data_IF_121178858510
#
_entry.id   IF_121178858510
#
_cell.length_a   1.000
_cell.length_b   1.000
_cell.length_c   1.000
_cell.angle_alpha   90.00
_cell.angle_beta   90.00
_cell.angle_gamma   90.00
#
_symmetry.space_group_name_H-M   'P 1'
#
loop_
_entity.id
_entity.type
_entity.pdbx_description
1 polymer ?
#
# COMPACT_ATOMS: atom_id res chain seq x y z
N UNK A 1 -31.96 -37.49 22.65
CA UNK A 1 -33.18 -36.78 22.79
C UNK A 1 -32.74 -35.61 21.96
N UNK A 2 -33.37 -35.04 20.83
CA UNK A 2 -33.28 -33.80 20.60
C UNK A 2 -33.27 -31.98 21.05
N UNK A 3 -32.84 -31.50 21.33
CA UNK A 3 -33.27 -30.12 21.68
C UNK A 3 -34.58 -29.87 21.20
N UNK A 4 -35.28 -29.24 21.92
CA UNK A 4 -36.55 -28.65 21.83
C UNK A 4 -36.32 -26.80 21.68
N UNK A 5 -36.35 -26.67 19.93
CA UNK A 5 -36.27 -25.47 19.52
C UNK A 5 -37.67 -24.76 19.89
N UNK A 6 -37.80 -23.81 21.48
CA UNK A 6 -38.85 -22.86 21.23
C UNK A 6 -38.88 -21.86 19.98
N UNK A 7 -39.51 -21.58 19.43
CA UNK A 7 -39.37 -20.16 19.18
C UNK A 7 -39.73 -18.89 20.63
N UNK A 8 -38.22 -18.06 20.41
CA UNK A 8 -38.36 -16.85 21.21
C UNK A 8 -39.24 -16.57 21.20
N UNK A 9 -40.31 -16.17 22.22
CA UNK A 9 -41.46 -15.29 21.62
C UNK A 9 -40.48 -13.77 22.20
N UNK A 10 -40.63 -12.52 22.06
CA UNK A 10 -40.26 -11.33 22.03
C UNK A 10 -40.94 -10.95 23.43
N UNK A 11 -40.71 -11.55 24.41
CA UNK A 11 -41.37 -11.59 25.86
C UNK A 11 -40.66 -10.70 26.49
N UNK A 12 -40.10 -9.76 25.65
CA UNK A 12 -39.50 -8.36 26.13
C UNK A 12 -40.96 -7.35 26.65
N UNK A 13 -40.38 -7.12 28.28
CA UNK A 13 -41.27 -6.56 29.12
C UNK A 13 -41.63 -4.82 28.61
N UNK A 14 -41.70 -4.22 29.42
CA UNK A 14 -41.63 -2.50 29.44
C UNK A 14 -40.16 -2.69 29.18
N UNK A 15 -39.60 -1.74 27.90
CA UNK A 15 -38.05 -1.71 28.18
C UNK A 15 -37.44 -0.82 29.51
N UNK A 16 -36.24 -1.79 30.21
CA UNK A 16 -36.10 -1.28 31.31
C UNK A 16 -35.51 0.05 31.27
N UNK A 17 -36.07 1.43 32.00
CA UNK A 17 -35.37 2.53 32.52
C UNK A 17 -35.38 2.46 33.95
N UNK A 18 -34.80 1.52 34.51
CA UNK A 18 -34.11 1.64 35.82
C UNK A 18 -33.18 2.42 35.68
N UNK A 19 -32.11 2.67 36.97
CA UNK A 19 -30.73 3.51 37.00
C UNK A 19 -29.96 3.20 36.21
N UNK A 20 -29.54 1.32 35.93
CA UNK A 20 -29.02 0.96 34.82
C UNK A 20 -29.26 1.03 33.30
N UNK A 21 -30.43 1.04 33.52
CA UNK A 21 -30.85 0.95 31.71
C UNK A 21 -30.60 2.66 31.47
N UNK A 22 -31.06 3.90 32.24
CA UNK A 22 -30.57 5.32 32.09
C UNK A 22 -28.85 5.53 31.59
N UNK A 23 -27.99 4.67 32.63
CA UNK A 23 -26.67 4.54 32.24
C UNK A 23 -26.45 4.35 30.72
N UNK A 24 -26.93 3.21 30.54
CA UNK A 24 -27.11 2.95 29.37
C UNK A 24 -27.00 3.57 28.32
N UNK A 25 -28.19 4.03 28.23
CA UNK A 25 -28.54 5.12 27.31
C UNK A 25 -27.91 6.24 27.04
N UNK A 26 -27.58 7.07 28.27
CA UNK A 26 -26.78 8.17 28.48
C UNK A 26 -25.36 7.80 28.06
N UNK A 27 -24.75 6.98 28.12
CA UNK A 27 -23.60 6.46 27.72
C UNK A 27 -23.34 6.05 26.40
N UNK A 28 -24.36 5.60 25.62
CA UNK A 28 -25.16 5.59 24.39
C UNK A 28 -24.73 6.93 23.55
N UNK A 29 -25.38 7.54 24.12
CA UNK A 29 -25.87 8.83 23.60
C UNK A 29 -24.14 10.28 23.54
N UNK A 30 -23.59 9.85 24.65
CA UNK A 30 -22.24 10.31 24.93
C UNK A 30 -21.09 9.78 24.21
N UNK A 31 -21.42 8.46 23.98
CA UNK A 31 -20.28 8.15 22.79
C UNK A 31 -20.52 8.10 21.86
N UNK A 32 -21.49 8.65 20.75
CA UNK A 32 -22.08 8.72 19.60
C UNK A 32 -21.72 10.25 19.57
N UNK A 33 -21.79 11.15 20.77
CA UNK A 33 -21.57 12.54 20.23
C UNK A 33 -19.75 12.91 20.20
N UNK A 34 -19.36 12.14 21.02
CA UNK A 34 -17.90 11.60 21.27
C UNK A 34 -17.16 11.73 19.67
N UNK A 35 -17.68 10.65 19.01
CA UNK A 35 -17.44 10.08 18.18
C UNK A 35 -17.74 10.70 17.08
N UNK A 36 -18.66 11.39 16.92
CA UNK A 36 -19.23 12.39 15.90
C UNK A 36 -18.53 13.50 15.89
N UNK A 37 -17.90 14.23 17.02
CA UNK A 37 -17.17 15.03 16.87
C UNK A 37 -15.52 14.49 16.28
N UNK A 38 -14.54 13.46 16.85
CA UNK A 38 -13.91 13.03 16.22
C UNK A 38 -14.26 12.59 14.60
N UNK A 39 -15.04 12.21 14.15
CA UNK A 39 -15.36 11.97 12.68
C UNK A 39 -15.12 13.64 12.19
N UNK A 40 -15.55 14.56 12.79
CA UNK A 40 -15.81 15.73 12.34
C UNK A 40 -14.40 16.55 12.28
N UNK A 41 -13.65 16.07 13.55
CA UNK A 41 -12.21 16.75 13.05
C UNK A 41 -11.32 16.37 12.39
N UNK A 42 -11.46 14.87 12.37
CA UNK A 42 -10.91 14.12 11.20
C UNK A 42 -11.14 14.35 9.60
N UNK A 43 -12.31 14.83 9.36
CA UNK A 43 -12.85 15.36 8.33
C UNK A 43 -12.68 16.16 7.94
N UNK A 44 -12.36 17.54 8.94
CA UNK A 44 -12.02 18.96 8.79
C UNK A 44 -10.52 18.80 8.87
N UNK A 45 -9.84 17.59 8.82
CA UNK A 45 -8.07 17.66 8.61
C UNK A 45 -7.96 16.79 7.69
N UNK A 46 -8.92 16.34 6.40
CA UNK A 46 -8.75 15.42 5.77
C UNK A 46 -7.85 15.57 4.48
N UNK A 47 -7.39 17.44 3.98
CA UNK A 47 -6.20 17.32 3.36
C UNK A 47 -4.59 17.21 3.83
N UNK A 48 -4.74 16.62 5.32
CA UNK A 48 -3.22 16.06 5.50
C UNK A 48 -3.21 14.46 5.38
N UNK A 49 -1.61 14.56 4.50
CA UNK A 49 -1.42 13.33 3.79
C UNK A 49 -1.35 12.24 4.75
N UNK A 50 -1.51 11.84 6.30
CA UNK A 50 -1.56 10.68 7.24
C UNK A 50 -3.07 10.38 6.81
N UNK A 51 -3.73 11.09 6.76
CA UNK A 51 -5.19 10.95 6.64
C UNK A 51 -5.56 10.55 5.59
N UNK A 52 -5.46 10.72 4.37
CA UNK A 52 -5.75 10.35 2.87
C UNK A 52 -4.92 9.05 2.97
N UNK A 53 -3.96 9.18 3.07
CA UNK A 53 -3.08 7.68 3.31
C UNK A 53 -3.99 6.33 3.69
N UNK A 54 -4.31 7.09 4.97
CA UNK A 54 -5.14 5.62 5.35
C UNK A 54 -7.29 5.52 4.76
N UNK A 55 -7.72 6.63 3.70
CA UNK A 55 -8.42 6.45 3.00
C UNK A 55 -9.75 6.90 4.14
N UNK A 56 -10.23 8.18 4.30
CA UNK A 56 -10.83 8.50 4.72
C UNK A 56 -12.62 7.63 4.68
N UNK A 57 -13.06 7.53 3.41
CA UNK A 57 -14.06 6.66 3.25
C UNK A 57 -14.00 5.44 4.34
N UNK A 58 -12.65 4.56 4.45
CA UNK A 58 -12.96 3.49 4.46
C UNK A 58 -12.95 3.24 6.22
N UNK A 59 -12.70 4.43 7.02
CA UNK A 59 -12.45 4.24 7.82
C UNK A 59 -13.66 5.37 8.83
N UNK A 60 -14.38 6.11 8.05
CA UNK A 60 -15.60 5.97 8.00
C UNK A 60 -16.55 5.36 7.98
N UNK A 61 -16.88 4.05 7.21
CA UNK A 61 -17.30 2.91 6.97
C UNK A 61 -17.10 2.30 8.44
N UNK A 62 -15.80 2.18 8.43
CA UNK A 62 -15.47 1.16 9.93
C UNK A 62 -15.68 1.49 10.93
N UNK A 63 -15.50 2.63 11.18
CA UNK A 63 -15.78 3.20 12.81
C UNK A 63 -17.39 3.04 13.03
N UNK A 64 -17.98 3.34 11.98
CA UNK A 64 -19.65 3.56 11.55
C UNK A 64 -20.05 2.28 11.91
N UNK A 65 -19.67 1.14 11.13
CA UNK A 65 -20.08 0.16 11.21
C UNK A 65 -19.63 -0.69 13.16
N UNK A 66 -18.70 -0.42 13.56
CA UNK A 66 -18.35 -0.44 14.88
C UNK A 66 -19.35 -0.05 15.89
N UNK A 67 -19.51 1.50 15.69
CA UNK A 67 -20.45 2.42 16.44
C UNK A 67 -21.58 2.12 16.34
N UNK A 68 -22.48 1.59 15.43
CA UNK A 68 -23.83 0.90 15.66
C UNK A 68 -23.66 -0.34 16.22
N UNK A 69 -22.73 -1.44 15.66
CA UNK A 69 -22.98 -2.40 16.86
C UNK A 69 -22.78 -1.98 18.37
N UNK A 70 -21.45 -1.48 18.78
CA UNK A 70 -21.50 -0.87 20.54
C UNK A 70 -22.67 -0.01 20.62
N UNK A 71 -23.20 0.48 20.00
CA UNK A 71 -25.06 1.35 20.62
C UNK A 71 -25.79 0.17 20.11
N UNK A 72 -25.88 -0.91 19.80
CA UNK A 72 -26.60 -2.13 19.98
C UNK A 72 -26.59 -3.24 20.74
N UNK A 73 -25.51 -2.95 21.14
CA UNK A 73 -25.15 -3.70 22.70
C UNK A 73 -25.36 -3.20 23.85
N UNK A 74 -25.04 -1.74 24.07
CA UNK A 74 -25.25 -0.91 25.02
C UNK A 74 -26.88 -0.66 24.82
N UNK A 75 -28.19 -1.16 24.10
CA UNK A 75 -29.35 -0.78 23.96
C UNK A 75 -30.06 -2.17 24.20
N UNK A 76 -29.34 -3.61 24.22
CA UNK A 76 -29.71 -4.33 24.19
C UNK A 76 -30.33 -4.60 25.86
N UNK A 77 -29.78 -4.14 27.17
CA UNK A 77 -30.36 -3.70 28.60
C UNK A 77 -31.61 -3.03 28.59
N UNK A 78 -31.48 -1.72 27.75
CA UNK A 78 -32.13 -0.86 28.11
C UNK A 78 -33.87 -1.18 27.34
N UNK A 79 -33.33 -1.83 26.57
CA UNK A 79 -34.89 -2.48 25.52
C UNK A 79 -35.19 -3.79 25.99
N UNK A 80 -34.54 -4.42 26.55
CA UNK A 80 -35.22 -5.66 27.58
C UNK A 80 -35.49 -6.69 26.56
N UNK A 81 -35.11 -7.21 25.84
CA UNK A 81 -35.10 -8.17 25.38
C UNK A 81 -36.38 -8.19 23.60
N UNK A 82 -36.56 -6.54 23.64
CA UNK A 82 -37.86 -6.96 22.18
C UNK A 82 -36.37 -6.73 21.08
N UNK A 83 -35.81 -7.43 20.99
CA UNK A 83 -34.75 -8.07 19.93
C UNK A 83 -35.39 -9.36 19.50
N UNK A 84 -35.54 -9.67 17.81
CA UNK A 84 -35.68 -11.56 17.95
C UNK A 84 -34.18 -11.76 17.71
N UNK A 85 -33.76 -12.89 18.01
CA UNK A 85 -33.07 -13.71 18.34
C UNK A 85 -31.94 -14.20 16.99
N UNK A 86 -32.98 -13.54 15.98
CA UNK A 86 -32.36 -13.67 14.21
C UNK A 86 -30.85 -12.79 14.13
N UNK A 87 -31.94 -11.37 14.17
CA UNK A 87 -31.36 -9.97 14.54
C UNK A 87 -30.02 -9.97 15.60
N UNK A 88 -30.57 -10.69 16.85
CA UNK A 88 -29.24 -10.61 17.63
C UNK A 88 -27.48 -11.36 16.92
N UNK A 89 -28.33 -12.44 16.57
CA UNK A 89 -27.25 -13.17 15.46
C UNK A 89 -26.80 -12.78 14.69
N UNK A 90 -27.38 -12.01 13.54
CA UNK A 90 -26.84 -11.35 12.32
C UNK A 90 -25.92 -10.07 12.63
N UNK A 91 -26.25 -9.34 14.21
CA UNK A 91 -25.99 -8.56 14.62
C UNK A 91 -24.10 -8.60 15.04
N UNK A 92 -23.94 -9.31 15.64
CA UNK A 92 -22.96 -10.24 16.11
C UNK A 92 -22.06 -10.88 15.79
N UNK A 93 -22.42 -11.61 14.44
CA UNK A 93 -21.43 -12.46 13.26
C UNK A 93 -21.20 -11.23 12.53
N UNK A 94 -21.97 -10.32 11.70
CA UNK A 94 -22.08 -9.78 10.82
C UNK A 94 -20.62 -7.91 10.94
N UNK A 95 -21.74 -7.26 12.13
CA UNK A 95 -21.14 -5.57 12.17
C UNK A 95 -19.84 -6.16 13.11
N UNK A 96 -19.52 -6.69 13.46
CA UNK A 96 -17.89 -6.51 14.58
C UNK A 96 -16.93 -7.28 13.38
N UNK A 97 -17.46 -8.03 13.12
CA UNK A 97 -16.44 -8.95 12.21
C UNK A 97 -16.10 -8.31 11.05
N UNK A 98 -16.86 -7.53 10.47
CA UNK A 98 -16.93 -6.58 8.99
C UNK A 98 -16.12 -5.24 9.53
N UNK A 99 -16.46 -4.91 11.04
CA UNK A 99 -16.40 -3.39 10.89
C UNK A 99 -14.55 -3.72 11.69
N UNK A 100 -14.21 -4.81 12.12
CA UNK A 100 -12.68 -5.08 12.44
C UNK A 100 -11.73 -5.09 11.12
N UNK A 101 -12.49 -6.07 9.99
CA UNK A 101 -11.88 -6.62 8.76
C UNK A 101 -11.75 -5.24 7.72
N UNK A 102 -12.59 -3.90 7.99
CA UNK A 102 -12.75 -3.06 6.95
C UNK A 102 -11.16 -2.18 7.70
N UNK A 103 -11.71 -1.72 9.30
CA UNK A 103 -10.35 -1.11 9.82
C UNK A 103 -8.89 -1.61 10.03
N UNK A 104 -8.63 -3.33 9.50
CA UNK A 104 -7.94 -3.78 9.48
C UNK A 104 -6.81 -3.63 8.01
N UNK A 105 -7.85 -3.21 7.15
CA UNK A 105 -7.63 -3.03 5.44
C UNK A 105 -6.95 -1.25 5.35
N UNK A 106 -7.71 -0.74 6.33
CA UNK A 106 -7.43 0.39 6.64
C UNK A 106 -5.77 0.53 7.21
N UNK A 107 -5.06 -0.50 8.19
CA UNK A 107 -3.81 -0.31 8.27
C UNK A 107 -3.02 -0.67 7.12
N UNK A 108 -3.47 -1.57 7.26
CA UNK A 108 -2.70 -2.25 5.75
C UNK A 108 -2.23 -1.67 4.33
N UNK A 109 -3.52 -0.67 4.24
CA UNK A 109 -3.16 0.11 3.39
C UNK A 109 -1.68 1.46 3.24
N UNK A 110 -2.12 1.77 4.98
CA UNK A 110 -0.46 2.37 5.31
C UNK A 110 0.92 1.34 5.51
N UNK A 111 1.14 0.38 5.78
CA UNK A 111 1.67 -0.54 6.20
C UNK A 111 2.20 -0.43 4.35
N UNK A 112 1.35 -0.96 3.65
CA UNK A 112 1.75 -1.36 2.12
C UNK A 112 2.57 0.48 1.47
N UNK A 113 1.97 1.01 1.60
CA UNK A 113 2.66 2.31 1.30
C UNK A 113 3.69 2.76 1.81
N UNK A 114 4.43 2.13 3.47
CA UNK A 114 5.66 2.08 3.52
C UNK A 114 6.46 1.02 3.18
N UNK A 115 6.09 0.04 3.03
CA UNK A 115 7.28 -1.31 1.85
C UNK A 115 7.42 -0.68 0.71
N UNK A 116 6.16 -0.53 0.14
CA UNK A 116 6.87 0.21 -1.23
C UNK A 116 7.63 1.44 -1.49
N UNK A 117 7.66 2.54 -0.07
CA UNK A 117 8.63 3.18 -0.21
C UNK A 117 10.22 2.62 0.17
N UNK A 118 10.09 1.88 1.20
CA UNK A 118 11.25 1.08 1.70
C UNK A 118 11.70 0.11 0.53
N UNK A 119 10.92 -0.37 -0.02
CA UNK A 119 11.64 -1.53 -1.05
C UNK A 119 12.31 -0.47 -2.40
N UNK A 120 11.60 0.57 -2.71
CA UNK A 120 12.08 1.25 -3.80
C UNK A 120 13.74 2.02 -3.34
N UNK A 121 13.78 2.61 -1.88
CA UNK A 121 15.04 3.01 -1.67
C UNK A 121 15.89 2.37 -1.39
N UNK A 122 16.00 0.52 -1.14
CA UNK A 122 16.98 -0.88 -1.32
C UNK A 122 16.88 -0.54 -2.84
N UNK A 123 16.15 -0.51 -3.38
CA UNK A 123 16.14 -1.12 -5.09
C UNK A 123 15.02 -0.72 -5.41
N UNK A 124 14.91 0.44 -6.74
CA UNK A 124 13.77 0.83 -7.00
C UNK A 124 13.63 0.18 -8.15
N UNK A 125 14.19 -0.85 -8.63
CA UNK A 125 13.50 -1.89 -9.69
C UNK A 125 12.72 -3.09 -9.08
N UNK A 126 12.58 -2.79 -7.70
CA UNK A 126 12.30 -4.61 -7.00
C UNK A 126 10.57 -4.05 -6.86
N UNK A 127 10.19 -2.96 -7.56
CA UNK A 127 8.63 -2.92 -7.55
C UNK A 127 8.14 -3.19 -9.12
N UNK A 128 9.00 -2.93 -9.53
CA UNK A 128 8.91 -2.99 -11.16
C UNK A 128 8.87 -4.84 -11.76
N UNK A 129 9.76 -5.65 -11.09
CA UNK A 129 10.14 -7.01 -10.99
C UNK A 129 8.80 -7.60 -10.21
N UNK A 130 8.15 -8.50 -11.32
CA UNK A 130 6.94 -9.73 -11.30
C UNK A 130 7.83 -11.27 -11.33
N UNK A 131 6.96 -12.23 -10.07
CA UNK A 131 7.27 -13.65 -10.58
C UNK A 131 5.72 -14.06 -10.98
N UNK A 132 6.20 -15.08 -11.85
CA UNK A 132 4.99 -15.29 -12.79
C UNK A 132 4.30 -16.46 -11.84
N UNK A 133 3.04 -16.68 -11.49
CA UNK A 133 2.15 -17.27 -10.86
C UNK A 133 1.99 -19.00 -11.93
N UNK A 134 2.83 -19.69 -10.54
CA UNK A 134 2.57 -21.32 -11.27
C UNK A 134 0.99 -21.81 -10.30
N UNK A 135 0.43 -22.08 -11.34
CA UNK A 135 -1.05 -22.98 -10.76
C UNK A 135 -0.75 -24.61 -10.45
N UNK A 136 0.37 -24.66 -9.54
CA UNK A 136 0.76 -25.71 -8.54
C UNK A 136 0.64 -25.61 -7.37
N UNK A 137 0.51 -26.27 -6.17
CA UNK A 137 -0.49 -26.20 -4.71
C UNK A 137 0.42 -25.47 -4.25
N UNK A 138 2.17 -25.71 -4.12
CA UNK A 138 3.10 -24.80 -4.20
C UNK A 138 3.11 -23.18 -3.96
N UNK A 139 3.17 -23.10 -5.49
CA UNK A 139 2.80 -21.65 -6.00
C UNK A 139 1.79 -21.07 -6.07
N UNK A 140 0.55 -21.83 -5.10
CA UNK A 140 -0.63 -20.95 -4.68
C UNK A 140 -0.34 -20.41 -3.24
N UNK A 141 0.17 -21.50 -2.54
CA UNK A 141 0.78 -20.93 -1.55
C UNK A 141 1.83 -20.37 -1.39
N UNK A 142 2.62 -20.07 -1.89
CA UNK A 142 3.65 -19.32 -1.95
C UNK A 142 2.68 -17.54 -2.60
N UNK A 143 2.08 -18.01 -3.75
CA UNK A 143 1.25 -16.38 -3.68
C UNK A 143 0.28 -16.06 -2.57
N UNK A 144 0.01 -16.85 -1.97
CA UNK A 144 -1.08 -16.39 -0.86
C UNK A 144 0.02 -16.33 0.42
N UNK A 145 1.66 -16.37 0.37
CA UNK A 145 2.34 -15.60 0.74
C UNK A 145 2.62 -14.62 1.04
N UNK A 146 3.09 -13.94 -0.63
CA UNK A 146 3.25 -12.65 -1.39
C UNK A 146 2.67 -11.73 -1.24
N UNK A 147 1.06 -12.15 -1.20
CA UNK A 147 -0.31 -11.07 -1.09
C UNK A 147 -0.17 -10.36 0.71
N UNK A 148 -0.34 -9.30 -0.16
CA UNK A 148 -0.64 -7.80 1.16
C UNK A 148 -1.35 -8.54 1.81
N UNK A 149 -0.99 -7.72 3.17
CA UNK A 149 -1.26 -8.01 4.56
C UNK A 149 -3.40 -7.48 4.30
N UNK A 150 -3.36 -6.47 3.77
CA UNK A 150 -4.62 -6.08 3.01
C UNK A 150 -5.57 -7.14 2.54
N UNK A 151 -4.66 -7.67 1.71
CA UNK A 151 -5.48 -8.84 0.69
C UNK A 151 -5.99 -9.87 1.54
N UNK A 152 -4.80 -10.07 2.28
CA UNK A 152 -5.09 -11.90 3.59
C UNK A 152 -6.14 -11.00 4.13
N UNK A 153 -6.41 -9.58 4.83
CA UNK A 153 -7.67 -9.48 5.82
C UNK A 153 -8.76 -9.51 4.85
N UNK A 154 -9.07 -9.34 3.46
CA UNK A 154 -10.06 -8.76 2.51
C UNK A 154 -10.58 -10.20 2.71
N UNK A 155 -9.89 -11.72 1.82
CA UNK A 155 -9.66 -12.86 1.57
C UNK A 155 -10.42 -13.46 2.86
N UNK A 156 -9.83 -13.17 4.26
CA UNK A 156 -9.76 -13.85 4.93
C UNK A 156 -11.67 -13.69 5.81
N UNK A 157 -12.19 -12.23 5.66
CA UNK A 157 -13.02 -11.54 5.51
C UNK A 157 -14.06 -12.76 5.29
N UNK A 158 -13.70 -12.59 3.29
CA UNK A 158 -14.45 -12.76 2.55
C UNK A 158 -15.05 -14.66 2.64
N UNK A 159 -14.07 -14.96 3.20
CA UNK A 159 -14.13 -16.57 3.89
C UNK A 159 -14.87 -16.74 4.78
N UNK A 160 -14.63 -15.88 5.41
CA UNK A 160 -15.49 -15.72 6.78
C UNK A 160 -16.46 -15.49 6.72
N UNK A 161 -16.91 -14.28 6.08
CA UNK A 161 -18.46 -14.70 5.64
C UNK A 161 -19.27 -15.64 4.93
N UNK A 162 -18.46 -16.19 4.21
CA UNK A 162 -19.00 -17.47 2.88
C UNK A 162 -19.47 -18.31 4.10
N UNK A 163 -18.49 -18.66 5.10
CA UNK A 163 -18.71 -19.90 5.63
C UNK A 163 -19.30 -19.82 6.83
N UNK A 164 -19.91 -18.17 7.23
CA UNK A 164 -21.00 -18.26 7.98
C UNK A 164 -22.24 -18.09 7.37
N UNK A 165 -22.09 -18.16 6.17
CA UNK A 165 -23.51 -18.32 5.42
C UNK A 165 -23.82 -20.14 4.73
N UNK A 166 -22.81 -20.97 4.57
CA UNK A 166 -23.07 -21.77 4.13
C UNK A 166 -23.13 -22.49 5.17
N UNK A 167 -22.47 -22.14 6.26
CA UNK A 167 -23.11 -23.33 7.64
C UNK A 167 -24.92 -22.82 7.78
N UNK A 168 -25.04 -21.76 7.75
CA UNK A 168 -26.71 -21.51 7.86
C UNK A 168 -27.76 -22.23 7.19
N UNK A 169 -27.39 -21.90 5.79
CA UNK A 169 -28.08 -22.78 4.80
C UNK A 169 -28.87 -24.04 4.89
N UNK A 170 -27.84 -25.04 5.19
CA UNK A 170 -28.24 -26.49 6.02
C UNK A 170 -28.98 -26.45 7.40
N UNK A 171 -29.00 -25.48 8.19
CA UNK A 171 -29.46 -25.54 9.42
C UNK A 171 -31.07 -24.98 9.69
N UNK A 172 -31.06 -24.34 7.84
CA UNK A 172 -32.41 -23.71 7.78
C UNK A 172 -33.44 -24.72 7.21
N UNK A 173 -32.93 -25.22 5.92
CA UNK A 173 -33.47 -26.48 5.58
C UNK A 173 -33.91 -27.96 6.76
N UNK A 174 -32.95 -28.20 7.57
CA UNK A 174 -32.95 -29.26 8.52
C UNK A 174 -34.17 -28.22 9.77
N UNK A 175 -34.89 -27.34 9.75
CA UNK A 175 -35.54 -26.95 10.70
C UNK A 175 -37.17 -26.78 10.37
N UNK A 176 -37.45 -27.55 8.65
CA UNK A 176 -38.40 -27.10 8.51
C UNK A 176 -39.50 -28.22 8.73
N UNK A 177 -38.93 -29.64 8.77
CA UNK A 177 -39.68 -30.84 8.94
C UNK A 177 -39.76 -31.36 10.10
N UNK A 178 -39.66 -31.06 11.17
CA UNK A 178 -39.81 -31.24 12.29
C UNK A 178 -40.91 -30.67 13.38
N UNK A 179 -42.09 -29.90 12.74
CA UNK A 179 -43.28 -29.07 13.62
C UNK A 179 -44.75 -29.55 13.82
N UNK A 180 -44.74 -30.71 14.37
CA UNK A 180 -45.44 -31.38 14.58
C UNK A 180 -45.43 -32.41 16.23
N UNK A 181 -45.71 -31.67 17.29
CA UNK A 181 -46.08 -32.18 18.38
C UNK A 181 -44.97 -31.59 19.85
N UNK A 182 -46.34 -30.96 20.61
CA UNK A 182 -46.42 -30.34 21.81
C UNK A 182 -45.64 -30.89 22.61
N UNK A 183 -44.88 -29.83 23.56
CA UNK A 183 -45.13 -29.46 25.57
C UNK A 183 -44.68 -30.06 26.41
N UNK A 184 -43.97 -29.17 27.52
CA UNK A 184 -44.19 -29.57 28.66
C UNK A 184 -42.67 -29.92 29.30
N UNK A 185 -42.04 -29.53 30.33
CA UNK A 185 -41.83 -28.74 31.06
C UNK A 185 -41.00 -28.55 32.30
N UNK A 186 -40.26 -27.07 32.80
CA UNK A 186 -40.08 -26.98 33.98
C UNK A 186 -38.06 -27.36 34.31
N UNK A 187 -37.46 -26.60 34.89
CA UNK A 187 -36.98 -26.28 35.88
C UNK A 187 -35.54 -26.36 36.26
N UNK A 188 -34.43 -25.13 36.73
CA UNK A 188 -34.38 -25.03 38.11
C UNK A 188 -32.16 -25.24 38.17
N UNK A 189 -31.27 -24.27 37.83
CA UNK A 189 -31.67 -23.86 39.63
C UNK A 189 -29.67 -23.14 39.81
N UNK A 190 -29.38 -21.93 39.99
CA UNK A 190 -28.39 -21.41 40.92
C UNK A 190 -27.23 -21.69 40.50
N UNK A 191 -26.01 -21.25 40.44
CA UNK A 191 -25.66 -19.55 41.26
C UNK A 191 -24.34 -19.44 40.71
N UNK A 192 -23.85 -18.09 40.92
CA UNK A 192 -22.40 -17.11 41.40
C UNK A 192 -21.06 -17.32 41.65
N UNK A 193 -19.99 -16.38 41.05
CA UNK A 193 -19.93 -15.58 41.86
C UNK A 193 -18.26 -14.98 41.10
N UNK A 194 -18.34 -13.74 41.24
CA UNK A 194 -17.44 -12.58 41.91
C UNK A 194 -16.08 -12.61 41.38
N UNK A 195 -15.09 -11.07 41.37
CA UNK A 195 -15.45 -9.88 41.46
C UNK A 195 -14.36 -9.45 41.48
N UNK A 196 -14.24 -8.07 40.59
CA UNK A 196 -12.79 -7.15 40.90
C UNK A 196 -11.55 -7.35 40.79
N UNK A 197 -10.92 -6.36 40.59
CA UNK A 197 -10.45 -4.82 40.63
C UNK A 197 -9.27 -4.74 40.29
N UNK A 198 -8.66 -2.94 39.97
CA UNK A 198 -7.57 -2.87 38.97
C UNK A 198 -6.25 -1.81 39.09
N UNK A 199 -5.66 -1.35 37.93
CA UNK A 199 -5.59 0.10 37.74
C UNK A 199 -3.36 0.18 37.93
N UNK A 200 -2.67 0.76 37.67
CA UNK A 200 -2.81 2.04 36.72
C UNK A 200 -1.55 2.32 36.15
N UNK A 201 -1.12 3.10 35.29
CA UNK A 201 -1.06 4.93 35.44
C UNK A 201 -0.75 4.93 33.50
N UNK A 202 -1.32 6.44 33.28
CA UNK A 202 -0.59 7.36 31.63
C UNK A 202 0.51 7.71 31.46
N UNK A 203 1.26 8.30 30.11
CA UNK A 203 1.96 9.18 30.19
C UNK A 203 0.82 10.07 28.97
N UNK A 204 1.48 11.38 29.10
CA UNK A 204 1.15 12.22 28.13
C UNK A 204 2.29 13.10 27.03
N UNK A 205 1.31 13.67 25.75
CA UNK A 205 2.04 14.05 24.69
C UNK A 205 2.41 15.04 24.97
N UNK A 206 3.34 16.00 23.63
CA UNK A 206 2.64 17.39 23.48
C UNK A 206 2.52 18.03 21.21
N UNK A 207 2.52 18.22 21.36
CA UNK A 207 1.63 19.16 20.01
C UNK A 207 2.04 20.10 19.25
N UNK A 208 1.99 20.06 17.62
CA UNK A 208 2.18 21.44 16.89
C UNK A 208 3.48 22.34 15.80
N UNK A 209 2.61 23.04 15.14
CA UNK A 209 3.53 23.42 14.03
C UNK A 209 3.69 25.23 14.35
N UNK A 210 3.99 25.69 13.82
CA UNK A 210 4.77 27.32 13.26
C UNK A 210 5.50 27.35 11.85
N UNK A 211 4.92 27.87 11.10
CA UNK A 211 5.95 28.68 9.98
C UNK A 211 7.26 29.87 10.14
N UNK A 212 8.02 29.31 9.62
CA UNK A 212 9.03 30.31 9.35
C UNK A 212 9.64 30.62 7.78
N UNK A 213 9.67 31.18 7.45
CA UNK A 213 10.28 32.30 6.82
C UNK A 213 11.75 31.21 6.31
N UNK A 214 11.76 31.25 4.90
CA UNK A 214 13.05 30.37 3.93
C UNK A 214 14.05 30.79 4.37
N UNK A 215 14.91 30.48 4.93
CA UNK A 215 16.39 30.85 5.26
C UNK A 215 17.25 29.73 4.15
N UNK A 216 18.79 30.86 4.50
CA UNK A 216 19.38 30.85 2.76
C UNK A 216 19.75 28.96 2.56
N UNK A 217 19.51 28.05 3.58
CA UNK A 217 19.93 26.91 3.27
C UNK A 217 18.68 26.64 2.77
N UNK A 218 17.45 26.68 2.03
CA UNK A 218 16.44 26.48 1.56
C UNK A 218 16.33 26.86 -0.10
N UNK A 219 17.91 27.63 -0.87
CA UNK A 219 18.01 27.95 -2.05
C UNK A 219 17.92 26.61 -2.61
N UNK A 220 17.63 26.55 -3.99
CA UNK A 220 17.77 25.85 -4.93
C UNK A 220 19.62 25.56 -5.23
N UNK A 221 20.46 26.25 -5.14
CA UNK A 221 22.00 26.03 -5.15
C UNK A 221 22.18 24.96 -4.01
N UNK A 222 21.58 25.07 -2.76
CA UNK A 222 21.31 24.18 -1.71
C UNK A 222 20.93 23.00 -1.96
N UNK A 223 19.85 23.08 -2.52
CA UNK A 223 19.51 21.80 -3.47
C UNK A 223 20.19 21.06 -4.39
N UNK A 224 20.42 21.26 -5.50
CA UNK A 224 21.80 21.22 -6.55
C UNK A 224 22.79 20.16 -5.55
N UNK A 225 23.59 20.88 -4.69
CA UNK A 225 24.68 20.82 -4.04
C UNK A 225 24.19 18.99 -3.29
N UNK A 226 22.88 18.88 -2.26
CA UNK A 226 22.69 18.26 -1.74
C UNK A 226 22.23 16.94 -2.99
N UNK A 227 21.52 17.13 -3.90
CA UNK A 227 21.57 16.37 -4.65
C UNK A 227 22.94 15.98 -5.18
N UNK A 228 23.90 16.76 -5.46
CA UNK A 228 25.23 15.63 -5.58
C UNK A 228 25.63 15.17 -4.76
N UNK A 229 25.62 15.48 -4.08
CA UNK A 229 26.76 15.16 -2.87
C UNK A 229 26.13 14.52 -1.58
N UNK A 230 24.92 14.58 -1.01
CA UNK A 230 24.04 13.86 -0.33
C UNK A 230 22.77 13.78 -0.48
N UNK A 231 22.67 12.95 -1.32
CA UNK A 231 21.14 12.61 -1.87
C UNK A 231 20.07 11.60 -1.24
N UNK A 232 20.90 10.94 -0.51
CA UNK A 232 20.44 9.47 0.38
C UNK A 232 19.59 9.56 1.69
N UNK A 233 20.26 10.97 2.22
CA UNK A 233 19.28 11.56 3.21
C UNK A 233 18.35 12.31 3.44
N UNK A 234 17.92 13.14 2.09
CA UNK A 234 16.75 13.42 1.71
C UNK A 234 15.85 12.40 1.39
N UNK A 235 16.68 11.49 0.58
CA UNK A 235 15.68 10.14 0.08
C UNK A 235 15.26 9.51 1.35
N UNK A 236 16.05 9.24 2.16
CA UNK A 236 15.36 8.55 3.75
C UNK A 236 14.23 9.76 4.32
N UNK A 237 14.50 10.97 4.32
CA UNK A 237 13.59 11.34 5.33
C UNK A 237 12.62 11.50 3.82
N UNK A 238 12.48 11.45 2.84
CA UNK A 238 10.99 11.58 1.52
C UNK A 238 10.59 10.66 2.05
N UNK A 239 10.89 9.36 1.91
CA UNK A 239 10.72 7.92 2.01
C UNK A 239 9.54 7.40 3.61
N UNK A 240 10.46 8.30 4.08
CA UNK A 240 9.97 7.91 6.05
C UNK A 240 8.92 8.80 6.39
N UNK A 241 8.74 9.74 5.99
CA UNK A 241 7.93 10.88 6.72
C UNK A 241 6.65 11.93 5.30
N UNK A 242 7.25 11.81 4.13
CA UNK A 242 6.91 12.36 2.90
C UNK A 242 5.82 10.75 2.27
N UNK A 243 6.77 10.03 1.95
CA UNK A 243 5.81 8.98 0.88
C UNK A 243 5.69 9.41 -0.54
N UNK A 244 7.12 10.20 -0.84
CA UNK A 244 7.50 10.98 -2.14
C UNK A 244 8.94 10.90 -2.62
N UNK A 245 9.36 9.40 -2.08
CA UNK A 245 10.47 8.99 -2.40
C UNK A 245 10.78 9.08 -4.11
N UNK A 246 10.10 8.53 -4.73
CA UNK A 246 9.96 8.36 -6.49
C UNK A 246 10.34 9.63 -6.99
N UNK A 247 10.12 11.03 -6.45
CA UNK A 247 10.96 11.88 -7.16
C UNK A 247 12.04 11.45 -6.56
N UNK A 248 12.70 12.16 -5.49
CA UNK A 248 13.71 12.21 -4.98
C UNK A 248 15.15 10.60 -5.69
N UNK A 249 14.43 9.89 -5.47
CA UNK A 249 15.00 8.87 -6.93
C UNK A 249 14.92 8.62 -8.16
N UNK A 250 14.20 8.99 -8.76
CA UNK A 250 14.40 9.71 -9.94
C UNK A 250 15.20 10.65 -10.51
N UNK A 251 15.62 11.95 -9.67
CA UNK A 251 16.58 12.30 -9.67
C UNK A 251 18.32 12.12 -9.18
N UNK A 252 18.41 10.73 -8.53
CA UNK A 252 19.24 10.02 -7.95
C UNK A 252 19.52 9.24 -9.30
N UNK A 253 18.92 8.42 -10.07
CA UNK A 253 18.88 7.57 -11.01
C UNK A 253 19.23 8.52 -12.19
N UNK A 254 18.88 9.45 -12.55
CA UNK A 254 19.14 10.76 -13.79
C UNK A 254 20.72 11.23 -13.56
N UNK A 255 20.99 11.34 -12.09
CA UNK A 255 22.45 12.08 -11.84
C UNK A 255 23.31 11.00 -12.08
N UNK A 256 22.83 9.66 -11.53
CA UNK A 256 24.07 9.02 -12.13
C UNK A 256 23.94 8.40 -13.37
N UNK A 257 22.90 8.30 -13.93
CA UNK A 257 23.00 7.61 -15.77
C UNK A 257 23.68 8.71 -16.31
N UNK A 258 23.57 9.97 -15.78
CA UNK A 258 24.59 10.98 -16.57
C UNK A 258 25.76 11.39 -16.52
N UNK A 259 26.10 11.01 -15.28
CA UNK A 259 27.30 10.84 -14.57
C UNK A 259 28.04 10.06 -15.37
N UNK A 260 27.61 8.49 -15.50
CA UNK A 260 27.97 7.16 -16.07
C UNK A 260 28.58 7.69 -17.64
N UNK A 261 27.58 7.67 -18.35
CA UNK A 261 27.21 8.36 -19.52
C UNK A 261 28.05 9.40 -20.11
N UNK A 262 28.16 10.22 -19.35
CA UNK A 262 29.23 11.60 -19.89
C UNK A 262 30.36 11.60 -20.03
N UNK A 263 30.93 10.49 -19.11
CA UNK A 263 32.70 10.29 -19.30
C UNK A 263 32.68 9.53 -20.33
N UNK A 264 32.25 9.35 -21.59
CA UNK A 264 32.88 8.63 -22.42
C UNK A 264 32.55 9.99 -23.36
N UNK A 265 33.79 10.57 -24.50
CA UNK A 265 33.78 11.60 -25.14
C UNK A 265 33.17 10.81 -26.90
N UNK A 266 33.57 9.68 -26.94
CA UNK A 266 32.67 9.00 -28.36
C UNK A 266 32.35 7.73 -27.64
N UNK A 267 30.99 7.84 -28.16
CA UNK A 267 29.76 6.10 -27.84
C UNK A 267 30.11 5.71 -29.37
N UNK A 268 30.84 4.28 -28.87
CA UNK A 268 30.49 3.01 -29.97
C UNK A 268 28.60 3.13 -30.07
N UNK A 269 28.52 2.23 -31.34
CA UNK A 269 26.90 1.30 -32.01
C UNK A 269 26.28 0.52 -30.61
N UNK A 270 27.11 0.12 -29.89
CA UNK A 270 26.99 -0.86 -28.98
C UNK A 270 26.95 0.12 -27.75
N UNK A 271 27.84 0.32 -27.19
CA UNK A 271 27.68 1.74 -25.97
C UNK A 271 25.78 2.53 -26.24
N UNK A 272 25.88 3.04 -27.14
CA UNK A 272 24.88 3.96 -27.91
C UNK A 272 23.36 2.70 -27.37
N UNK A 273 23.47 1.78 -27.49
CA UNK A 273 22.65 0.32 -27.42
C UNK A 273 21.85 0.72 -26.06
N UNK A 274 23.41 0.22 -25.44
CA UNK A 274 22.99 -0.24 -23.65
C UNK A 274 22.76 1.10 -23.26
N UNK A 275 22.98 2.24 -23.32
CA UNK A 275 22.56 3.71 -22.80
C UNK A 275 21.16 3.29 -22.98
N UNK A 276 20.63 3.19 -24.34
CA UNK A 276 19.45 3.09 -24.23
C UNK A 276 18.58 2.46 -23.67
N UNK A 277 19.50 0.90 -23.27
CA UNK A 277 18.81 -0.01 -22.67
C UNK A 277 18.35 0.80 -20.85
N UNK A 278 18.83 1.24 -20.79
CA UNK A 278 19.25 1.81 -19.25
C UNK A 278 18.22 2.81 -18.83
N UNK A 279 18.33 3.75 -20.01
CA UNK A 279 17.08 4.72 -20.60
C UNK A 279 16.46 4.17 -19.93
N UNK A 280 15.92 2.88 -20.84
CA UNK A 280 14.04 2.61 -20.60
C UNK A 280 13.32 1.89 -19.63
N UNK A 281 14.98 1.14 -19.05
CA UNK A 281 14.71 0.87 -17.48
C UNK A 281 14.47 1.62 -16.79
N UNK A 282 15.32 2.95 -16.61
CA UNK A 282 14.61 3.90 -15.74
C UNK A 282 13.40 4.47 -16.25
N UNK A 283 12.81 4.87 -17.47
CA UNK A 283 11.58 4.82 -17.98
C UNK A 283 10.28 4.29 -17.41
N UNK A 284 10.57 2.76 -17.81
CA UNK A 284 9.63 1.49 -17.09
C UNK A 284 9.31 1.91 -16.04
N UNK A 285 10.49 2.16 -15.04
CA UNK A 285 10.38 1.47 -13.57
C UNK A 285 9.76 2.91 -12.51
N UNK A 286 10.18 4.12 -13.09
CA UNK A 286 10.13 5.39 -12.63
C UNK A 286 8.85 6.36 -12.94
N UNK A 287 8.89 6.21 -14.66
CA UNK A 287 8.09 7.45 -15.33
C UNK A 287 6.67 6.91 -15.99
N UNK A 288 6.46 5.70 -16.42
CA UNK A 288 5.50 5.18 -17.45
C UNK A 288 4.51 4.30 -16.24
N UNK A 289 3.24 5.31 -16.75
CA UNK A 289 2.05 5.27 -15.13
C UNK A 289 1.61 3.34 -15.49
N UNK A 290 1.98 2.98 -16.55
CA UNK A 290 1.16 1.66 -16.12
C UNK A 290 2.44 0.49 -15.71
N UNK A 291 3.67 0.97 -15.94
CA UNK A 291 4.41 -0.42 -15.53
C UNK A 291 5.53 0.24 -14.28
N UNK A 292 5.66 1.12 -13.81
CA UNK A 292 6.14 1.22 -12.13
C UNK A 292 4.57 1.21 -11.44
N UNK A 293 5.89 0.94 -10.12
CA UNK A 293 4.65 1.04 -9.38
C UNK A 293 4.11 2.16 -8.54
N UNK A 294 5.03 3.42 -8.52
CA UNK A 294 4.74 4.58 -7.87
C UNK A 294 5.74 5.57 -9.30
N UNK A 295 4.99 6.05 -10.26
CA UNK A 295 5.25 6.72 -11.48
C UNK A 295 5.76 7.99 -10.82
N UNK A 296 6.41 8.80 -11.65
CA UNK A 296 7.15 10.37 -11.04
C UNK A 296 5.59 11.46 -11.50
N UNK A 297 5.54 12.41 -11.17
CA UNK A 297 4.81 12.79 -11.82
C UNK A 297 4.90 14.14 -12.42
N UNK A 298 4.66 14.48 -13.78
CA UNK A 298 5.45 14.84 -14.73
C UNK A 298 4.47 15.71 -15.68
N UNK A 299 4.59 16.68 -16.35
CA UNK A 299 3.87 17.15 -16.97
C UNK A 299 3.44 16.22 -18.43
N UNK A 300 2.25 15.96 -19.07
CA UNK A 300 1.62 15.01 -19.96
C UNK A 300 2.89 15.27 -21.36
N UNK A 301 3.07 16.69 -21.47
CA UNK A 301 4.28 17.19 -22.81
C UNK A 301 5.77 16.30 -22.78
N UNK A 302 5.88 16.29 -21.38
CA UNK A 302 7.44 16.00 -21.12
C UNK A 302 7.39 14.02 -21.38
N UNK A 303 6.28 13.52 -20.76
CA UNK A 303 5.91 12.21 -20.95
C UNK A 303 6.13 11.83 -22.20
N UNK A 304 4.82 12.69 -22.71
CA UNK A 304 5.01 12.43 -24.59
C UNK A 304 6.37 12.37 -25.08
N UNK A 305 7.35 12.80 -25.36
CA UNK A 305 8.13 13.32 -25.82
C UNK A 305 9.23 11.80 -25.19
N UNK A 306 9.49 11.46 -23.63
CA UNK A 306 10.13 10.17 -23.28
C UNK A 306 9.15 9.47 -23.97
N UNK A 307 8.05 8.75 -23.76
CA UNK A 307 7.11 7.97 -24.44
C UNK A 307 7.63 7.24 -26.08
N UNK A 308 7.42 8.74 -27.04
CA UNK A 308 7.90 8.97 -28.11
C UNK A 308 9.15 7.78 -28.67
N UNK A 309 10.63 8.28 -27.46
CA UNK A 309 11.92 7.55 -27.18
C UNK A 309 11.87 6.44 -27.17
N UNK A 310 11.42 5.74 -26.06
CA UNK A 310 11.02 4.26 -25.42
C UNK A 310 10.01 3.59 -26.69
N UNK A 311 8.66 4.17 -27.12
CA UNK A 311 7.64 3.24 -28.10
C UNK A 311 8.81 2.20 -28.58
N UNK A 312 9.37 1.67 -29.28
CA UNK A 312 10.26 0.61 -29.89
C UNK A 312 10.74 -0.12 -28.78
N UNK A 313 10.58 0.16 -27.22
CA UNK A 313 11.28 -1.09 -26.63
C UNK A 313 10.15 -1.42 -25.68
N UNK A 314 10.06 -3.35 -25.75
CA UNK A 314 9.25 -3.97 -24.79
C UNK A 314 9.85 -4.14 -23.82
N UNK A 315 8.69 -4.14 -22.98
CA UNK A 315 8.78 -3.98 -20.90
C UNK A 315 8.73 -5.29 -20.67
N UNK A 316 9.16 -6.41 -20.31
CA UNK A 316 8.97 -7.60 -19.90
C UNK A 316 9.38 -7.69 -18.40
N UNK A 317 8.34 -7.63 -17.59
CA UNK A 317 8.58 -7.57 -15.60
C UNK A 317 8.88 -8.97 -15.12
N UNK A 318 8.54 -9.69 -15.93
CA UNK A 318 8.58 -11.16 -15.56
C UNK A 318 10.06 -11.92 -15.25
N UNK A 319 10.60 -12.92 -13.98
CA UNK A 319 11.69 -13.39 -14.10
C UNK A 319 11.94 -14.39 -15.40
N UNK A 320 13.19 -14.27 -16.02
CA UNK A 320 14.10 -14.91 -17.16
C UNK A 320 13.53 -16.79 -16.64
N UNK A 321 12.81 -17.53 -17.26
CA UNK A 321 13.21 -19.04 -17.05
C UNK A 321 14.97 -19.35 -17.05
N UNK A 322 15.07 -19.58 -16.03
CA UNK A 322 16.25 -20.03 -16.07
C UNK A 322 16.21 -21.88 -16.64
N UNK A 323 16.67 -22.37 -18.15
CA UNK A 323 16.41 -23.39 -18.72
C UNK A 323 17.26 -24.48 -17.73
N UNK A 324 16.13 -25.32 -17.25
CA UNK A 324 16.71 -26.44 -16.56
C UNK A 324 17.33 -27.84 -16.80
N UNK A 325 17.83 -27.53 -18.42
CA UNK A 325 18.75 -28.45 -19.17
C UNK A 325 20.19 -27.88 -19.13
N UNK A 326 21.08 -28.89 -18.66
CA UNK A 326 22.15 -28.70 -18.67
C UNK A 326 23.29 -28.62 -19.80
N UNK A 327 22.68 -28.95 -21.00
CA UNK A 327 22.87 -28.81 -22.43
C UNK A 327 22.53 -28.09 -23.71
N UNK A 328 21.73 -26.68 -22.99
CA UNK A 328 21.51 -26.20 -23.63
C UNK A 328 22.66 -24.88 -23.72
N UNK A 329 23.32 -24.37 -24.71
CA UNK A 329 24.31 -23.13 -24.70
C UNK A 329 24.05 -22.02 -24.00
N UNK A 330 24.31 -21.18 -22.99
CA UNK A 330 23.98 -20.38 -22.23
C UNK A 330 23.14 -19.67 -22.69
N UNK A 331 22.44 -18.66 -21.38
CA UNK A 331 21.38 -17.28 -21.36
C UNK A 331 20.49 -17.84 -21.53
N UNK A 332 19.52 -16.99 -20.72
CA UNK A 332 18.22 -16.54 -21.82
C UNK A 332 18.44 -15.53 -22.63
N UNK A 333 17.92 -16.34 -23.86
CA UNK A 333 18.49 -15.42 -25.18
C UNK A 333 18.05 -14.21 -24.79
N UNK A 334 19.04 -13.15 -25.14
CA UNK A 334 19.34 -11.93 -25.12
C UNK A 334 17.94 -11.43 -26.08
N UNK A 335 16.38 -11.43 -26.15
CA UNK A 335 15.69 -11.18 -26.48
C UNK A 335 15.96 -9.13 -26.62
N UNK A 336 16.47 -9.11 -27.79
CA UNK A 336 16.71 -7.72 -28.78
C UNK A 336 15.42 -6.71 -28.54
N UNK A 337 16.26 -5.58 -27.85
CA UNK A 337 14.78 -4.69 -27.87
C UNK A 337 13.58 -4.89 -26.39
N UNK A 338 13.52 -5.95 -25.60
CA UNK A 338 13.06 -6.31 -24.38
C UNK A 338 14.18 -6.22 -23.23
N UNK A 339 13.18 -5.41 -22.03
CA UNK A 339 13.95 -4.88 -20.58
C UNK A 339 13.66 -5.64 -19.98
N UNK A 340 14.56 -6.24 -18.94
CA UNK A 340 14.06 -6.71 -17.71
C UNK A 340 14.37 -6.75 -16.32
N UNK A 341 13.52 -6.00 -15.57
CA UNK A 341 14.27 -5.00 -14.58
C UNK A 341 15.31 -6.42 -13.62
N UNK A 342 14.91 -7.95 -13.79
CA UNK A 342 15.93 -8.42 -13.27
C UNK A 342 17.19 -9.10 -13.47
N UNK A 343 17.79 -8.06 -15.00
CA UNK A 343 18.99 -7.94 -15.35
C UNK A 343 19.86 -6.37 -14.33
N UNK A 344 20.86 -6.99 -14.43
CA UNK A 344 22.54 -6.17 -14.05
C UNK A 344 22.76 -5.11 -14.94
N UNK A 345 21.66 -4.42 -15.68
CA UNK A 345 22.19 -3.16 -16.99
C UNK A 345 22.68 -2.03 -15.91
N UNK A 346 22.01 -1.72 -15.21
CA UNK A 346 22.22 -0.68 -14.03
C UNK A 346 23.55 -0.38 -13.59
N UNK A 347 24.67 -1.62 -13.24
CA UNK A 347 25.94 -1.58 -12.52
C UNK A 347 27.01 -2.03 -13.34
N UNK A 348 26.67 -2.55 -14.85
CA UNK A 348 27.97 -3.00 -15.56
C UNK A 348 28.60 -1.41 -16.13
N UNK A 349 29.86 -1.58 -16.04
CA UNK A 349 30.40 -0.02 -16.32
C UNK A 349 30.08 0.59 -17.59
N UNK A 350 30.40 1.22 -18.13
CA UNK A 350 30.65 1.97 -18.98
C UNK A 350 31.47 1.66 -20.28
N UNK A 351 32.74 1.32 -19.87
CA UNK A 351 33.87 1.01 -20.60
C UNK A 351 34.01 -0.25 -21.28
N UNK A 352 33.07 -1.48 -20.64
CA UNK A 352 33.40 -2.84 -20.61
C UNK A 352 33.01 -2.62 -22.65
N UNK A 353 33.80 -3.05 -23.68
CA UNK A 353 33.07 -3.77 -24.84
C UNK A 353 33.10 -5.38 -24.36
N UNK A 354 31.85 -5.62 -24.65
CA UNK A 354 31.84 -7.07 -24.88
C UNK A 354 32.11 -7.44 -25.99
N UNK A 355 33.44 -7.62 -25.60
CA UNK A 355 33.94 -8.88 -26.88
C UNK A 355 34.01 -10.55 -26.11
N UNK A 356 33.58 -10.28 -24.97
CA UNK A 356 33.44 -11.87 -24.69
C UNK A 356 32.24 -12.27 -24.03
N UNK A 357 30.93 -12.76 -25.08
CA UNK A 357 30.41 -14.11 -25.44
C UNK A 357 29.59 -14.55 -26.43
N UNK A 358 30.20 -14.99 -27.05
CA UNK A 358 29.74 -16.04 -28.00
C UNK A 358 28.43 -15.69 -29.08
N UNK A 359 28.73 -14.45 -29.76
CA UNK A 359 27.66 -14.17 -30.83
C UNK A 359 28.88 -14.55 -31.99
N UNK A 360 28.51 -15.22 -32.81
CA UNK A 360 28.93 -15.68 -34.56
C UNK A 360 27.60 -14.42 -34.46
N UNK A 361 28.73 -13.73 -35.48
CA UNK A 361 28.27 -12.32 -36.06
C UNK A 361 27.73 -12.94 -37.17
N UNK A 362 26.12 -13.28 -37.72
CA UNK A 362 25.78 -13.56 -39.12
C UNK A 362 25.46 -12.26 -39.49
N UNK A 363 26.22 -11.68 -40.10
CA UNK A 363 26.45 -10.46 -41.04
C UNK A 363 25.11 -10.88 -41.92
N UNK A 364 23.86 -10.29 -41.45
CA UNK A 364 22.41 -10.68 -42.01
C UNK A 364 22.22 -8.79 -41.74
N UNK A 365 22.34 -8.09 -42.59
CA UNK A 365 21.93 -6.25 -42.75
C UNK A 365 20.46 -6.21 -42.39
N UNK A 366 20.01 -5.35 -42.03
CA UNK A 366 18.50 -4.61 -41.69
C UNK A 366 17.26 -4.68 -41.38
N UNK A 367 18.27 -5.13 -40.20
CA UNK A 367 16.87 -4.71 -38.96
C UNK A 367 17.30 -3.20 -38.22
N UNK A 368 16.17 -2.25 -38.56
CA UNK A 368 16.37 -0.83 -38.28
C UNK A 368 17.29 -0.59 -37.27
N UNK A 369 18.51 0.47 -36.66
CA UNK A 369 18.94 0.83 -35.62
C UNK A 369 17.76 1.85 -34.70
N UNK A 370 17.13 0.52 -34.07
CA UNK A 370 15.74 1.33 -33.53
C UNK A 370 16.23 2.57 -32.24
N UNK A 371 17.31 2.63 -31.64
CA UNK A 371 17.55 3.45 -30.93
C UNK A 371 17.31 4.89 -31.51
N UNK A 372 16.08 5.83 -31.61
CA UNK A 372 16.28 6.73 -32.12
C UNK A 372 17.51 7.74 -32.72
N UNK A 373 17.77 8.34 -33.34
CA UNK A 373 18.87 9.05 -34.28
C UNK A 373 18.91 10.41 -32.88
N UNK A 374 17.67 11.00 -32.28
CA UNK A 374 17.89 11.90 -31.38
C UNK A 374 17.88 11.81 -30.62
N UNK A 375 18.41 10.35 -29.89
CA UNK A 375 19.00 9.86 -28.35
C UNK A 375 19.91 10.30 -28.13
N UNK A 376 20.43 10.73 -26.47
CA UNK A 376 21.64 11.73 -26.22
C UNK A 376 21.26 10.92 -24.45
N UNK A 377 22.87 11.35 -23.58
CA UNK A 377 22.67 11.14 -22.82
C UNK A 377 21.68 11.86 -21.59
N UNK A 378 21.13 13.15 -22.58
CA UNK A 378 20.11 14.55 -22.05
C UNK A 378 18.85 13.97 -21.90
N UNK A 379 18.53 13.07 -22.56
CA UNK A 379 16.80 12.22 -22.82
C UNK A 379 16.13 12.90 -21.99
N UNK A 380 16.57 12.95 -20.70
CA UNK A 380 15.94 13.16 -19.01
C UNK A 380 16.13 14.53 -18.32
N UNK A 381 16.97 15.44 -19.06
CA UNK A 381 17.02 16.34 -18.62
C UNK A 381 15.40 17.93 -18.77
N UNK A 382 14.73 17.68 -19.42
CA UNK A 382 13.13 18.14 -18.98
C UNK A 382 12.28 17.57 -17.84
N UNK A 383 12.62 16.13 -17.50
CA UNK A 383 11.79 15.83 -16.45
C UNK A 383 12.62 15.45 -15.32
N UNK A 384 13.74 15.72 -15.86
CA UNK A 384 14.78 15.94 -14.03
C UNK A 384 14.54 17.57 -13.80
N UNK A 385 14.59 18.31 -14.46
CA UNK A 385 14.62 20.07 -14.11
C UNK A 385 13.05 19.91 -13.81
N UNK A 386 12.26 19.15 -13.92
CA UNK A 386 10.37 19.38 -13.65
C UNK A 386 10.67 18.65 -12.25
N UNK A 387 11.13 17.83 -12.01
CA UNK A 387 11.13 16.96 -10.68
C UNK A 387 11.86 17.70 -9.80
N UNK A 388 12.90 18.25 -9.89
CA UNK A 388 14.02 19.46 -9.51
C UNK A 388 12.73 20.42 -8.64
N UNK A 389 12.26 21.07 -9.44
CA UNK A 389 11.52 22.07 -8.86
C UNK A 389 10.40 21.69 -8.37
N UNK A 390 9.88 20.72 -8.64
CA UNK A 390 8.65 20.03 -7.57
C UNK A 390 8.72 19.96 -6.14
N UNK A 391 10.35 18.88 -6.26
CA UNK A 391 11.28 18.82 -4.89
C UNK A 391 11.43 20.00 -4.12
N UNK A 392 11.99 21.19 -5.24
CA UNK A 392 12.50 22.01 -4.86
C UNK A 392 11.20 23.05 -3.56
N UNK A 393 9.95 22.81 -4.39
CA UNK A 393 8.98 23.84 -4.04
C UNK A 393 8.17 22.89 -2.63
N UNK A 394 8.33 21.95 -2.71
CA UNK A 394 7.46 20.89 -1.92
C UNK A 394 7.95 20.34 -0.66
N UNK A 395 9.33 19.81 -1.05
CA UNK A 395 9.78 18.41 0.02
C UNK A 395 11.19 19.29 0.45
N UNK A 396 11.55 20.11 -0.13
CA UNK A 396 12.58 20.29 0.34
C UNK A 396 13.04 21.63 1.47
N UNK A 397 11.95 22.65 1.62
CA UNK A 397 11.46 23.59 2.41
C UNK A 397 11.63 22.62 3.96
N UNK A 398 10.65 21.99 4.07
CA UNK A 398 10.66 20.92 5.02
C UNK A 398 11.30 19.56 5.62
N UNK A 399 12.15 19.72 4.40
CA UNK A 399 13.57 18.68 4.91
C UNK A 399 14.26 19.64 5.93
N UNK A 400 14.66 20.84 4.96
CA UNK A 400 15.93 21.75 5.71
C UNK A 400 15.05 22.02 7.45
N UNK A 401 14.00 22.56 7.42
CA UNK A 401 12.89 22.23 8.57
C UNK A 401 13.31 21.75 9.55
N UNK A 402 12.65 20.39 9.09
CA UNK A 402 13.04 18.93 9.88
C UNK A 402 14.66 19.10 10.50
N UNK A 403 15.48 19.17 9.52
CA UNK A 403 17.35 18.88 9.43
C UNK A 403 17.78 20.36 10.98
N UNK A 404 16.63 21.05 10.90
CA UNK A 404 17.21 22.10 11.87
C UNK A 404 16.70 22.18 13.09
N UNK A 405 15.17 21.37 13.17
CA UNK A 405 14.78 21.06 14.73
C UNK A 405 15.64 19.39 15.23
N UNK A 406 16.35 18.53 14.30
CA UNK A 406 17.38 17.74 14.91
C UNK A 406 18.40 18.53 15.58
N UNK A 407 19.13 18.59 14.46
CA UNK A 407 20.52 19.40 14.75
C UNK A 407 20.68 20.72 15.09
N UNK A 408 20.19 21.12 16.65
CA UNK A 408 20.24 22.69 16.79
C UNK A 408 21.68 23.06 16.85
N UNK A 409 22.79 22.61 16.88
CA UNK A 409 24.11 23.15 16.91
C UNK A 409 24.60 23.74 15.81
N UNK A 410 23.83 23.98 14.80
CA UNK A 410 23.96 24.95 13.32
C UNK A 410 23.43 26.25 13.44
N UNK A 411 22.61 26.38 14.59
CA UNK A 411 23.06 27.54 14.60
C UNK A 411 24.09 29.21 14.59
#
# INVERSE_FOLDING_TARGET
MAPLRLPRSLDGGAPNFDAAGIIYVVAAILYTLVLAVELFLLYRQRSAFCVRLRGLDIVFTSVSMLHVYLVLVLLVYPLNGQWPCAAEFWVMSIFLPLGMAIFQACNARVLKAYESQRRMKTDFLAGARKKRLAWTPKGLFEAWLDLDAAAKVHVGTIVGLVISVLILIPLRDASKDRTTQRRSLSSSTYTDSLTSTPSNISEKSPASILSRELKPKASMQALEFSIEHNIESLIEWTASREFTAENTIFLREVRNFKKKWSSLRTVTTVQRRRMHTEASLIFFTLVNPFTAETPINIEYKIFKKLQEQFEGMEYDPYMPKRSASPTDPMSPTEREYVVCPWENTLDRPASIDSNISGASVSSTSSIKSLVPSQFTEGVFDPAFESIKYLVFTNTWPRYVDAEMVNNPRSQ
#
